data_IF_593145334185
#
_entry.id   IF_593145334185
#
_cell.length_a   1.000
_cell.length_b   1.000
_cell.length_c   1.000
_cell.angle_alpha   90.00
_cell.angle_beta   90.00
_cell.angle_gamma   90.00
#
_symmetry.space_group_name_H-M   'P 1'
#
loop_
_entity.id
_entity.type
_entity.pdbx_description
1 polymer ?
#
# COMPACT_ATOMS: atom_id res chain seq x y z
N UNK A 1 -32.14 14.55 49.93
CA UNK A 1 -30.96 14.90 48.74
C UNK A 1 -29.80 14.18 49.63
N UNK A 2 -29.37 13.49 48.91
CA UNK A 2 -27.72 12.64 49.39
C UNK A 2 -27.33 12.86 47.68
N UNK A 3 -25.89 13.43 48.05
CA UNK A 3 -25.05 14.13 46.76
C UNK A 3 -23.99 12.88 46.32
N UNK A 4 -24.35 12.10 44.83
CA UNK A 4 -23.57 11.05 44.66
C UNK A 4 -22.35 11.67 43.89
N UNK A 5 -21.60 12.40 44.20
CA UNK A 5 -20.51 13.07 43.86
C UNK A 5 -19.16 11.93 43.53
N UNK A 6 -19.09 10.50 43.50
CA UNK A 6 -18.30 9.34 43.43
C UNK A 6 -18.95 8.41 42.38
N UNK A 7 -18.44 8.42 40.93
CA UNK A 7 -19.16 7.46 40.04
C UNK A 7 -18.62 6.03 40.63
N UNK A 8 -19.72 5.18 40.91
CA UNK A 8 -19.25 3.92 41.32
C UNK A 8 -18.92 3.13 40.20
N UNK A 9 -17.80 2.28 40.15
CA UNK A 9 -17.30 1.62 39.32
C UNK A 9 -18.00 0.02 38.97
N UNK A 10 -18.92 0.32 37.36
CA UNK A 10 -19.18 -0.92 37.00
C UNK A 10 -18.70 -1.91 36.82
N UNK A 11 -19.07 -2.72 37.78
CA UNK A 11 -18.44 -4.11 37.66
C UNK A 11 -17.58 -4.58 36.39
N UNK A 12 -16.45 -4.93 36.70
CA UNK A 12 -15.65 -5.67 35.42
C UNK A 12 -16.16 -7.00 34.90
N UNK A 13 -17.12 -6.89 34.11
CA UNK A 13 -17.38 -8.23 33.90
C UNK A 13 -16.18 -9.11 33.07
N UNK A 14 -16.06 -10.16 33.74
CA UNK A 14 -15.19 -11.06 33.13
C UNK A 14 -15.47 -11.56 31.78
N UNK A 15 -15.20 -10.81 30.48
CA UNK A 15 -15.27 -11.62 29.18
C UNK A 15 -14.71 -12.72 29.20
N UNK A 16 -15.17 -14.42 29.81
CA UNK A 16 -14.92 -15.69 29.69
C UNK A 16 -14.94 -15.73 28.40
N UNK A 17 -13.82 -15.64 27.48
CA UNK A 17 -13.38 -16.65 26.44
C UNK A 17 -13.47 -18.25 27.11
N UNK A 18 -14.13 -19.52 26.20
CA UNK A 18 -13.99 -20.76 26.34
C UNK A 18 -12.94 -20.90 25.57
N UNK A 19 -11.77 -21.13 26.61
CA UNK A 19 -10.28 -21.77 25.92
C UNK A 19 -9.97 -22.49 24.80
N UNK A 20 -11.28 -22.97 24.30
CA UNK A 20 -11.57 -24.36 23.29
C UNK A 20 -11.95 -23.82 21.93
N UNK A 21 -12.45 -22.50 21.91
CA UNK A 21 -13.02 -21.61 20.76
C UNK A 21 -11.86 -20.44 20.68
N UNK A 22 -11.32 -21.02 19.30
CA UNK A 22 -10.20 -19.76 18.29
C UNK A 22 -11.27 -19.24 17.51
N UNK A 23 -12.14 -18.20 17.72
CA UNK A 23 -12.77 -17.57 16.19
C UNK A 23 -11.70 -17.26 15.21
N UNK A 24 -10.35 -16.96 15.25
CA UNK A 24 -9.66 -16.97 14.30
C UNK A 24 -9.12 -17.83 13.52
N UNK A 25 -9.30 -18.85 14.15
CA UNK A 25 -9.34 -20.19 13.31
C UNK A 25 -10.28 -20.68 11.83
N UNK A 26 -11.31 -20.13 12.59
CA UNK A 26 -12.68 -20.52 11.88
C UNK A 26 -12.90 -19.37 10.27
N UNK A 27 -12.54 -18.39 10.88
CA UNK A 27 -12.58 -17.01 10.04
C UNK A 27 -11.18 -17.23 8.82
N UNK A 28 -10.00 -17.91 9.52
CA UNK A 28 -9.11 -18.25 8.50
C UNK A 28 -9.49 -19.33 7.29
N UNK A 29 -10.42 -20.25 7.68
CA UNK A 29 -10.80 -21.50 7.10
C UNK A 29 -11.65 -21.16 6.10
N UNK A 30 -12.67 -20.10 6.38
CA UNK A 30 -13.62 -19.42 5.71
C UNK A 30 -13.08 -18.82 4.91
N UNK A 31 -12.36 -18.04 4.82
CA UNK A 31 -11.08 -17.16 3.84
C UNK A 31 -10.63 -18.01 3.16
N UNK A 32 -10.06 -19.21 3.61
CA UNK A 32 -8.89 -20.47 2.60
C UNK A 32 -10.38 -21.31 1.72
N UNK A 33 -10.85 -21.53 2.15
CA UNK A 33 -12.45 -22.32 1.65
C UNK A 33 -13.32 -21.28 0.52
N UNK A 34 -13.39 -19.81 0.71
CA UNK A 34 -13.49 -18.80 -0.60
C UNK A 34 -12.44 -18.93 -1.50
N UNK A 35 -11.43 -19.12 -1.57
CA UNK A 35 -10.30 -19.33 -2.91
C UNK A 35 -10.32 -20.85 -2.94
N UNK A 36 -11.00 -21.75 -2.35
CA UNK A 36 -10.80 -23.13 -2.74
C UNK A 36 -9.50 -24.14 -2.12
N UNK A 37 -9.06 -23.71 -1.17
CA UNK A 37 -8.04 -23.94 -0.74
C UNK A 37 -8.01 -24.88 0.64
N UNK A 38 -7.68 -25.59 1.17
CA UNK A 38 -7.33 -26.21 2.14
C UNK A 38 -6.89 -25.54 3.18
N UNK A 39 -7.39 -25.56 5.03
CA UNK A 39 -6.63 -24.41 5.60
C UNK A 39 -5.54 -25.63 6.08
N UNK A 40 -4.13 -25.11 5.78
CA UNK A 40 -2.82 -26.24 6.60
C UNK A 40 -2.63 -25.30 7.36
N UNK A 41 -2.80 -25.73 8.50
CA UNK A 41 -2.69 -25.39 10.20
C UNK A 41 -1.16 -25.41 10.24
N UNK A 42 -0.01 -26.62 9.16
CA UNK A 42 1.15 -25.99 9.15
C UNK A 42 1.84 -25.25 8.71
N UNK A 43 2.98 -24.56 9.07
CA UNK A 43 3.57 -23.40 8.95
C UNK A 43 4.38 -23.52 7.60
N UNK A 44 4.59 -22.92 6.64
CA UNK A 44 4.63 -22.74 4.77
C UNK A 44 6.47 -23.46 4.89
N UNK A 45 7.36 -23.01 5.72
CA UNK A 45 8.33 -23.68 6.00
C UNK A 45 8.43 -25.03 6.53
N UNK A 46 7.51 -26.21 7.09
CA UNK A 46 7.43 -27.39 7.30
C UNK A 46 6.75 -28.16 6.39
N UNK A 47 6.86 -28.02 4.99
CA UNK A 47 6.57 -28.64 4.08
C UNK A 47 7.58 -29.37 3.55
N UNK A 48 8.23 -30.22 3.07
CA UNK A 48 8.86 -31.04 1.95
C UNK A 48 8.87 -30.42 0.73
N UNK A 49 10.25 -29.40 0.65
CA UNK A 49 10.19 -29.46 -0.94
C UNK A 49 10.59 -30.21 -1.75
N UNK A 50 9.47 -31.38 -1.97
CA UNK A 50 9.34 -32.14 -3.14
C UNK A 50 8.43 -32.03 -3.87
N UNK A 51 8.16 -31.59 -5.02
CA UNK A 51 7.12 -31.64 -6.48
C UNK A 51 6.22 -30.67 -6.63
N UNK A 52 6.57 -30.12 -7.43
CA UNK A 52 4.95 -29.59 -8.88
C UNK A 52 5.15 -27.82 -8.27
N UNK A 53 5.23 -27.75 -9.48
CA UNK A 53 4.33 -26.51 -10.37
C UNK A 53 5.27 -24.72 -10.24
N UNK A 54 6.01 -25.02 -11.17
CA UNK A 54 6.38 -23.16 -11.95
C UNK A 54 5.55 -23.23 -13.25
N UNK A 55 5.24 -21.75 -14.11
CA UNK A 55 5.90 -20.33 -13.38
C UNK A 55 5.12 -19.16 -13.52
N UNK A 56 5.07 -17.98 -12.70
CA UNK A 56 4.81 -16.89 -13.85
C UNK A 56 5.60 -15.58 -13.42
N UNK A 57 6.76 -15.37 -12.81
CA UNK A 57 7.06 -13.89 -12.21
C UNK A 57 8.68 -13.75 -11.20
N UNK A 58 9.05 -13.62 -12.72
CA UNK A 58 10.52 -14.11 -12.88
C UNK A 58 11.93 -13.46 -12.15
N UNK A 59 11.31 -12.17 -11.21
CA UNK A 59 12.53 -11.59 -10.53
C UNK A 59 12.33 -11.70 -8.93
N UNK A 60 11.30 -12.10 -8.48
CA UNK A 60 11.25 -12.24 -7.20
C UNK A 60 12.08 -13.41 -6.54
N UNK A 61 11.88 -14.68 -7.42
CA UNK A 61 12.40 -15.73 -7.10
C UNK A 61 14.54 -16.18 -6.92
N UNK A 62 14.89 -14.56 -7.25
CA UNK A 62 16.68 -15.35 -7.49
C UNK A 62 17.66 -15.19 -5.75
N UNK A 63 16.74 -14.30 -5.01
CA UNK A 63 17.15 -14.75 -3.34
C UNK A 63 16.42 -15.23 -2.35
N UNK A 64 16.07 -16.42 -3.15
CA UNK A 64 15.70 -17.84 -2.62
C UNK A 64 16.82 -18.74 -2.68
N UNK A 65 17.37 -18.68 -3.89
CA UNK A 65 18.70 -19.80 -4.04
C UNK A 65 19.81 -19.07 -3.25
N UNK A 66 19.81 -18.28 -3.19
CA UNK A 66 21.42 -17.58 -2.18
C UNK A 66 20.44 -17.63 -0.65
N UNK A 67 20.85 -19.11 0.08
CA UNK A 67 20.37 -19.42 1.79
C UNK A 67 19.92 -18.52 2.12
N UNK A 68 18.20 -18.29 3.01
CA UNK A 68 17.94 -17.88 4.13
C UNK A 68 18.78 -16.93 4.80
N UNK A 69 19.25 -15.72 4.13
CA UNK A 69 19.60 -14.65 5.31
C UNK A 69 18.65 -13.74 5.94
N UNK A 70 18.96 -13.89 7.28
CA UNK A 70 17.80 -13.44 8.30
C UNK A 70 18.22 -12.17 8.38
N UNK A 71 16.79 -11.77 8.45
CA UNK A 71 16.78 -9.97 8.49
C UNK A 71 16.69 -8.97 6.91
N UNK A 72 16.76 -9.93 6.01
CA UNK A 72 16.24 -9.24 4.71
C UNK A 72 14.95 -9.08 4.60
N UNK A 73 14.22 -9.81 4.49
CA UNK A 73 12.59 -9.87 4.36
C UNK A 73 12.20 -8.59 5.56
N UNK A 74 12.73 -8.66 6.26
CA UNK A 74 12.33 -7.21 7.45
C UNK A 74 12.66 -6.15 7.61
N UNK A 75 13.55 -6.19 6.58
CA UNK A 75 14.69 -4.62 6.76
C UNK A 75 13.86 -4.43 5.50
N UNK A 76 13.02 -5.16 4.18
CA UNK A 76 12.58 -4.50 2.99
C UNK A 76 11.12 -3.99 3.62
N UNK A 77 10.50 -4.65 4.37
CA UNK A 77 9.03 -4.94 4.96
C UNK A 77 8.84 -3.58 5.54
N UNK A 78 10.11 -2.91 6.52
CA UNK A 78 9.72 -2.07 7.22
C UNK A 78 10.34 -0.40 6.09
N UNK A 79 11.18 -0.58 4.92
CA UNK A 79 11.45 0.44 3.89
C UNK A 79 10.44 0.90 3.54
N UNK A 80 10.21 -0.29 2.72
CA UNK A 80 8.38 -0.18 1.77
C UNK A 80 7.80 -0.37 2.62
N UNK A 81 7.12 0.58 3.69
CA UNK A 81 6.20 1.18 4.22
C UNK A 81 6.18 3.08 4.68
N UNK A 82 7.65 2.85 4.71
CA UNK A 82 8.01 4.40 4.25
C UNK A 82 8.30 4.74 3.09
N UNK A 83 8.76 4.04 2.10
CA UNK A 83 8.74 4.55 0.50
C UNK A 83 7.64 4.99 -0.27
N UNK A 84 6.77 3.34 0.11
CA UNK A 84 5.38 3.83 -0.91
C UNK A 84 4.62 4.93 -0.16
N UNK A 85 4.98 4.97 1.23
CA UNK A 85 3.62 6.28 1.82
C UNK A 85 3.91 7.50 1.60
N UNK A 86 5.03 7.29 0.39
CA UNK A 86 5.85 8.82 0.47
C UNK A 86 5.20 8.89 -1.28
N UNK A 87 3.94 9.04 -1.44
CA UNK A 87 3.20 9.90 -2.10
C UNK A 87 3.78 10.45 -3.60
N UNK A 88 3.81 9.27 -4.17
CA UNK A 88 4.33 9.01 -5.41
C UNK A 88 3.26 10.68 -6.29
N UNK A 89 3.98 11.62 -6.67
CA UNK A 89 3.45 12.85 -6.79
C UNK A 89 2.36 12.54 -7.76
N UNK A 90 1.37 13.35 -6.98
CA UNK A 90 0.19 13.35 -8.15
C UNK A 90 0.26 13.55 -9.39
N UNK A 91 -0.99 12.91 -9.94
CA UNK A 91 -0.78 12.50 -11.70
C UNK A 91 0.00 13.16 -12.46
N UNK A 92 0.97 12.50 -12.84
CA UNK A 92 2.49 12.98 -13.66
C UNK A 92 1.80 13.82 -15.31
N UNK A 93 0.84 12.94 -15.76
CA UNK A 93 0.21 13.37 -17.10
C UNK A 93 -0.47 15.13 -16.48
N UNK A 94 -1.19 15.18 -15.50
CA UNK A 94 -1.71 16.58 -15.01
C UNK A 94 -1.09 17.67 -15.54
N UNK A 95 0.59 17.40 -14.73
CA UNK A 95 1.82 18.10 -14.77
C UNK A 95 1.92 18.64 -15.56
N UNK A 96 2.38 17.28 -16.75
CA UNK A 96 2.65 17.62 -18.03
C UNK A 96 1.64 18.58 -19.16
N UNK A 97 0.78 18.19 -18.93
CA UNK A 97 -0.34 18.87 -19.74
C UNK A 97 -0.42 20.44 -19.24
N UNK A 98 -0.39 20.94 -17.20
CA UNK A 98 0.20 22.32 -17.59
C UNK A 98 1.03 22.89 -17.86
N UNK A 99 2.08 22.44 -17.89
CA UNK A 99 3.32 22.96 -19.19
C UNK A 99 3.10 23.34 -19.94
N UNK A 100 2.93 22.28 -20.97
CA UNK A 100 2.18 22.51 -22.11
C UNK A 100 1.75 23.65 -22.72
N UNK A 101 0.36 23.57 -21.73
CA UNK A 101 -0.94 24.82 -21.76
C UNK A 101 -0.09 26.11 -21.42
N UNK A 102 0.62 25.93 -20.51
CA UNK A 102 1.25 27.72 -20.26
C UNK A 102 2.72 27.34 -21.31
N UNK A 103 2.89 27.10 -22.18
CA UNK A 103 3.74 26.78 -23.16
C UNK A 103 3.37 27.40 -24.20
N UNK A 104 2.19 26.73 -24.63
CA UNK A 104 1.58 27.39 -25.65
C UNK A 104 0.62 28.85 -25.59
N UNK A 105 -0.13 29.53 -24.33
CA UNK A 105 0.03 30.75 -24.11
C UNK A 105 1.29 31.15 -24.05
N UNK A 106 2.18 31.38 -23.79
CA UNK A 106 3.42 32.15 -23.53
C UNK A 106 3.69 32.63 -24.94
N UNK A 107 3.31 31.05 -26.14
CA UNK A 107 4.13 31.72 -27.40
C UNK A 107 2.69 32.47 -28.27
N UNK A 108 1.49 32.10 -27.97
CA UNK A 108 0.64 33.31 -28.27
C UNK A 108 0.93 34.74 -27.97
N UNK A 109 1.63 35.15 -27.07
CA UNK A 109 1.61 36.26 -26.28
C UNK A 109 2.56 37.17 -26.76
N UNK A 110 4.33 36.22 -27.48
CA UNK A 110 4.63 36.75 -28.01
C UNK A 110 4.37 37.04 -29.06
N UNK A 111 4.15 36.31 -29.96
CA UNK A 111 2.90 36.57 -31.36
C UNK A 111 2.36 37.76 -31.32
N UNK A 112 1.73 37.87 -30.46
CA UNK A 112 1.18 38.96 -30.31
C UNK A 112 1.42 40.28 -30.37
N UNK A 113 2.68 40.15 -28.79
CA UNK A 113 3.56 41.17 -28.52
C UNK A 113 4.56 41.83 -29.78
N UNK A 114 5.48 40.99 -30.87
CA UNK A 114 5.83 41.21 -32.22
C UNK A 114 5.23 42.02 -33.40
N UNK A 115 4.15 41.68 -33.22
CA UNK A 115 2.99 42.20 -33.85
C UNK A 115 2.47 43.65 -33.39
N UNK A 116 2.97 43.67 -32.49
CA UNK A 116 2.06 45.14 -31.96
C UNK A 116 3.74 45.99 -31.84
N UNK A 117 4.38 45.76 -31.69
CA UNK A 117 5.87 46.14 -31.57
C UNK A 117 6.66 46.71 -33.05
N UNK A 118 5.84 46.00 -34.07
CA UNK A 118 6.24 46.37 -35.75
C UNK A 118 5.16 47.57 -36.32
N UNK A 119 3.70 47.51 -35.65
CA UNK A 119 2.78 48.56 -35.96
C UNK A 119 3.94 49.81 -35.56
N UNK A 120 4.01 50.09 -33.80
CA UNK A 120 4.64 50.96 -33.20
C UNK A 120 5.88 51.42 -33.96
N UNK A 121 6.66 50.77 -34.44
CA UNK A 121 7.79 50.90 -35.21
C UNK A 121 8.25 51.62 -36.21
N UNK A 122 6.48 51.66 -37.27
CA UNK A 122 6.53 52.03 -38.61
C UNK A 122 5.48 53.29 -38.40
N UNK A 123 5.66 54.04 -37.44
CA UNK A 123 5.11 55.10 -37.48
C UNK A 123 5.75 55.93 -36.85
#
# INVERSE_FOLDING_TARGET
MGISFLPTPKHRVFHYEPRYWNEKEEKMKERYAKYGKEYDPKAPWEGKASDEAEPKDTEVKNHLRDGYVPGILIRDAYRNGIDSNRRKTTNTKVRTIIIIVSLLLAFIAVYYFTMGINVLLQQ
#
